data_IF_543610935210
#
_entry.id   IF_543610935210
#
_cell.length_a   1.000
_cell.length_b   1.000
_cell.length_c   1.000
_cell.angle_alpha   90.00
_cell.angle_beta   90.00
_cell.angle_gamma   90.00
#
_symmetry.space_group_name_H-M   'P 1'
#
loop_
_entity.id
_entity.type
_entity.pdbx_description
1 polymer ?
#
# COMPACT_ATOMS: atom_id res chain seq x y z
N UNK A 1 36.38 -2.64 33.16
CA UNK A 1 36.92 -2.98 31.84
C UNK A 1 35.61 -3.80 31.40
N UNK A 2 35.15 -4.93 32.30
CA UNK A 2 34.33 -5.78 30.90
C UNK A 2 32.84 -5.29 31.20
N UNK A 3 32.44 -5.23 32.15
CA UNK A 3 31.08 -4.37 32.21
C UNK A 3 30.89 -3.07 31.51
N UNK A 4 31.91 -2.18 31.13
CA UNK A 4 31.87 -0.74 30.53
C UNK A 4 32.21 -1.32 29.06
N UNK A 5 32.60 -2.68 28.39
CA UNK A 5 32.61 -3.15 27.24
C UNK A 5 31.38 -3.52 27.10
N UNK A 6 30.65 -4.16 27.81
CA UNK A 6 29.12 -5.10 27.59
C UNK A 6 28.40 -3.72 27.56
N UNK A 7 28.34 -2.55 27.93
CA UNK A 7 27.27 -1.20 28.06
C UNK A 7 27.67 -0.87 26.93
N UNK A 8 28.84 -0.51 26.42
CA UNK A 8 29.08 0.35 24.88
C UNK A 8 28.23 -0.94 23.50
N UNK A 9 28.66 -2.56 23.45
CA UNK A 9 28.20 -3.27 23.26
C UNK A 9 26.78 -3.34 22.91
N UNK A 10 25.90 -2.79 24.55
CA UNK A 10 24.03 -2.96 24.22
C UNK A 10 24.16 -1.91 23.85
N UNK A 11 24.52 -0.03 24.25
CA UNK A 11 24.07 0.78 23.31
C UNK A 11 24.33 1.02 21.98
N UNK A 12 25.66 0.36 21.77
CA UNK A 12 25.67 0.05 19.79
C UNK A 12 25.02 -0.39 19.36
N UNK A 13 24.24 -1.58 19.98
CA UNK A 13 23.18 -2.61 19.02
C UNK A 13 22.26 -1.62 19.55
N UNK A 14 21.23 -0.97 20.66
CA UNK A 14 20.86 -0.25 20.54
C UNK A 14 20.07 0.88 19.61
N UNK A 15 21.36 1.48 19.15
CA UNK A 15 21.31 2.77 18.31
C UNK A 15 21.72 2.20 16.87
N UNK A 16 21.89 0.71 16.67
CA UNK A 16 21.66 0.31 15.31
C UNK A 16 20.02 0.17 15.06
N UNK A 17 20.08 1.57 13.59
CA UNK A 17 18.59 1.90 13.51
C UNK A 17 18.82 1.10 12.31
N UNK A 18 18.46 -0.37 12.20
CA UNK A 18 18.17 -1.03 10.71
C UNK A 18 16.89 -0.66 10.14
N UNK A 19 16.96 -0.01 8.81
CA UNK A 19 15.85 0.60 7.94
C UNK A 19 15.08 -0.56 7.91
N UNK A 20 13.61 -0.70 7.73
CA UNK A 20 12.61 -1.53 7.70
C UNK A 20 12.95 -2.05 6.12
N UNK A 21 13.10 -3.54 5.72
CA UNK A 21 12.65 -3.81 4.60
C UNK A 21 11.73 -3.75 4.12
N UNK A 22 11.29 -3.15 3.19
CA UNK A 22 9.96 -2.40 2.33
C UNK A 22 10.32 -3.26 1.14
N UNK A 23 8.97 -3.80 0.33
CA UNK A 23 9.07 -4.36 -1.32
C UNK A 23 8.73 -2.92 -2.16
N UNK A 24 9.62 -2.91 -3.38
CA UNK A 24 9.77 -2.03 -4.16
C UNK A 24 8.05 -1.95 -4.73
N UNK A 25 7.30 -0.61 -4.76
CA UNK A 25 6.23 -0.60 -5.66
C UNK A 25 6.54 -0.18 -7.19
N UNK A 26 7.28 -0.06 -7.65
CA UNK A 26 7.35 0.45 -9.35
C UNK A 26 6.93 -0.29 -10.10
N UNK A 27 6.33 -1.65 -10.03
CA UNK A 27 5.41 -2.23 -10.83
C UNK A 27 3.91 -1.81 -10.54
N UNK A 28 3.97 -0.77 -9.75
CA UNK A 28 2.39 -0.35 -9.61
C UNK A 28 2.40 1.17 -9.96
N UNK A 29 0.79 1.25 -10.45
CA UNK A 29 0.90 2.49 -10.58
C UNK A 29 -0.40 2.94 -10.20
N UNK A 30 -0.92 4.63 -9.82
CA UNK A 30 -1.94 5.14 -9.29
C UNK A 30 -2.93 4.57 -10.13
N UNK A 31 -3.98 3.85 -9.34
CA UNK A 31 -5.50 3.42 -10.04
C UNK A 31 -6.16 4.84 -11.33
N UNK A 32 -6.35 5.64 -10.59
CA UNK A 32 -6.46 7.26 -11.37
C UNK A 32 -6.10 7.33 -12.63
N UNK A 33 -4.24 6.51 -12.63
CA UNK A 33 -3.83 6.80 -13.64
C UNK A 33 -3.52 5.59 -14.77
N UNK A 34 -4.01 4.80 -13.92
CA UNK A 34 -3.87 3.14 -14.84
C UNK A 34 -4.81 3.21 -15.60
N UNK A 35 -4.48 3.37 -17.02
CA UNK A 35 -5.16 3.00 -18.69
C UNK A 35 -5.96 2.03 -18.04
N UNK A 36 -5.69 0.42 -18.31
CA UNK A 36 -6.52 -0.18 -17.81
C UNK A 36 -7.78 -0.59 -16.46
N UNK A 37 -7.26 0.76 -15.56
CA UNK A 37 -8.40 1.04 -14.70
C UNK A 37 -9.51 1.82 -15.30
N UNK A 38 -8.95 2.73 -15.74
CA UNK A 38 -10.03 3.61 -16.38
C UNK A 38 -10.77 3.11 -17.85
N UNK A 39 -10.35 2.16 -17.83
CA UNK A 39 -10.87 1.39 -19.42
C UNK A 39 -12.37 0.54 -18.92
N UNK A 40 -12.31 -0.20 -17.56
CA UNK A 40 -13.08 -0.57 -16.65
C UNK A 40 -14.06 0.00 -16.17
N UNK A 41 -13.91 1.67 -16.42
CA UNK A 41 -14.96 2.01 -15.33
C UNK A 41 -16.60 2.10 -15.85
N UNK A 42 -16.53 1.69 -16.98
CA UNK A 42 -17.95 1.14 -17.31
C UNK A 42 -18.30 -0.28 -17.07
N UNK A 43 -17.80 -0.91 -16.93
CA UNK A 43 -17.65 -2.26 -15.66
C UNK A 43 -18.25 -2.29 -14.85
N UNK A 44 -18.26 -1.18 -13.53
CA UNK A 44 -18.55 -1.42 -12.80
C UNK A 44 -19.93 -1.18 -12.25
N UNK A 45 -20.54 -2.39 -11.83
CA UNK A 45 -21.80 -2.75 -11.64
C UNK A 45 -22.50 -2.11 -10.32
N UNK A 46 -23.68 -1.72 -10.31
CA UNK A 46 -24.08 -1.06 -8.86
C UNK A 46 -24.51 -2.44 -8.08
N UNK A 47 -24.15 -2.01 -7.19
CA UNK A 47 -23.57 -3.32 -5.92
C UNK A 47 -24.69 -3.36 -5.03
N UNK A 48 -25.61 -1.77 -4.81
CA UNK A 48 -26.59 -1.45 -3.99
C UNK A 48 -27.68 -1.10 -4.33
N UNK A 49 -28.73 -1.09 -3.80
CA UNK A 49 -30.38 0.51 -4.78
C UNK A 49 -29.69 1.43 -5.20
N UNK A 50 -28.49 1.86 -4.24
CA UNK A 50 -27.91 3.22 -5.43
C UNK A 50 -27.45 3.01 -6.61
N UNK A 51 -28.41 3.65 -7.49
CA UNK A 51 -27.74 3.91 -8.67
C UNK A 51 -26.44 4.02 -9.32
N UNK A 52 -25.74 4.83 -8.44
CA UNK A 52 -24.43 5.63 -8.27
C UNK A 52 -23.43 4.40 -7.78
N UNK A 53 -23.67 3.70 -6.68
CA UNK A 53 -23.08 2.51 -6.40
C UNK A 53 -21.53 2.20 -7.13
N UNK A 54 -21.71 1.83 -8.64
CA UNK A 54 -20.62 1.27 -9.24
C UNK A 54 -19.40 2.76 -9.05
N UNK A 55 -20.21 3.87 -9.87
CA UNK A 55 -19.33 4.67 -10.02
C UNK A 55 -18.51 5.38 -8.54
N UNK A 56 -19.14 5.41 -7.73
CA UNK A 56 -19.00 5.74 -6.10
C UNK A 56 -17.52 4.41 -5.37
N UNK A 57 -17.80 3.52 -6.35
CA UNK A 57 -16.77 2.07 -5.84
C UNK A 57 -16.00 2.19 -6.74
N UNK A 58 -15.67 2.87 -8.04
CA UNK A 58 -14.91 3.32 -9.04
C UNK A 58 -13.66 4.36 -8.35
N UNK A 59 -14.68 5.64 -7.95
CA UNK A 59 -13.86 6.23 -7.21
C UNK A 59 -12.96 6.10 -6.01
N UNK A 60 -13.39 5.20 -5.44
CA UNK A 60 -13.07 5.28 -3.57
C UNK A 60 -11.71 4.22 -4.86
N UNK A 61 -11.99 3.32 -5.31
CA UNK A 61 -10.69 2.35 -5.69
C UNK A 61 -9.50 3.21 -6.49
N UNK A 62 -10.09 4.40 -6.99
CA UNK A 62 -9.17 5.22 -7.91
C UNK A 62 -7.71 5.66 -7.02
N UNK A 63 -8.23 5.69 -5.91
CA UNK A 63 -6.72 5.70 -4.93
C UNK A 63 -6.05 5.13 -4.61
N UNK A 64 -6.37 3.88 -5.00
CA UNK A 64 -5.18 2.88 -4.60
C UNK A 64 -4.12 2.28 -5.56
N UNK A 65 -3.55 1.39 -5.72
CA UNK A 65 -2.27 1.25 -6.53
C UNK A 65 -3.09 0.06 -7.73
N UNK A 66 -2.40 0.32 -8.91
CA UNK A 66 -3.14 -0.75 -9.91
C UNK A 66 -1.83 -1.33 -10.17
N UNK A 67 -1.80 -2.52 -10.49
CA UNK A 67 -1.18 -3.70 -11.55
C UNK A 67 -1.40 -3.35 -12.94
N UNK A 68 -1.00 -3.72 -14.46
CA UNK A 68 -0.73 -4.15 -15.27
C UNK A 68 -2.43 -4.62 -15.82
N UNK A 69 -2.96 -5.24 -15.17
CA UNK A 69 -4.28 -5.38 -15.03
C UNK A 69 -5.39 -4.95 -14.89
N UNK A 70 -5.41 -3.43 -14.61
CA UNK A 70 -5.78 -2.14 -13.96
C UNK A 70 -6.89 -2.83 -12.57
N UNK A 71 -6.71 -3.82 -11.98
CA UNK A 71 -7.08 -3.95 -10.65
C UNK A 71 -6.36 -3.44 -9.55
N UNK A 72 -7.34 -3.35 -7.89
CA UNK A 72 -6.58 -2.49 -7.03
C UNK A 72 -6.05 -3.50 -6.28
N UNK A 73 -4.30 -2.77 -5.86
CA UNK A 73 -3.30 -3.82 -5.24
C UNK A 73 -3.43 -3.87 -4.05
N UNK A 74 -3.63 -4.73 -2.88
CA UNK A 74 -3.63 -3.55 -1.49
C UNK A 74 -2.06 -4.23 -0.99
N UNK A 75 -1.38 -3.41 -0.40
CA UNK A 75 -0.09 -3.44 0.18
C UNK A 75 0.12 -3.65 1.22
N UNK A 76 0.55 -4.63 2.37
CA UNK A 76 0.42 -5.73 3.05
C UNK A 76 1.76 -5.83 4.11
N UNK A 77 3.00 -4.96 3.79
CA UNK A 77 3.71 -4.51 4.33
C UNK A 77 3.92 -4.03 5.23
N UNK A 78 3.26 -3.29 6.05
CA UNK A 78 3.22 -3.39 6.70
C UNK A 78 3.49 -1.32 7.52
N UNK A 79 3.81 -0.72 6.09
CA UNK A 79 4.12 0.44 6.09
C UNK A 79 2.75 1.27 6.09
N UNK A 80 2.84 2.52 6.83
CA UNK A 80 1.49 3.50 7.67
C UNK A 80 1.06 4.09 6.00
N UNK A 81 1.74 4.40 5.08
CA UNK A 81 1.02 5.02 3.63
C UNK A 81 -0.22 3.97 2.77
N UNK A 82 0.02 2.66 3.69
CA UNK A 82 -1.09 1.64 3.05
C UNK A 82 -1.71 1.32 4.64
N UNK A 83 -1.99 1.62 5.21
CA UNK A 83 -2.38 1.15 6.67
C UNK A 83 -3.77 0.72 6.18
N UNK A 84 -4.69 1.34 5.54
CA UNK A 84 -6.30 1.49 5.53
C UNK A 84 -6.30 0.09 4.79
N UNK A 85 -5.27 -0.52 3.87
CA UNK A 85 -5.21 -1.62 3.75
C UNK A 85 -5.61 -3.25 3.99
N UNK A 86 -5.17 -3.07 5.34
CA UNK A 86 -5.12 -4.25 6.28
C UNK A 86 -4.90 -3.79 7.98
N UNK A 87 -4.19 -3.21 8.16
CA UNK A 87 -4.30 -2.72 9.63
C UNK A 87 -5.41 -1.84 10.19
#
# INVERSE_FOLDING_TARGET
MRRLLALIFAVSVWFCAISPASASLDHLTPCSESAAFQARKAEFVNTTADPNSGANRFERYSQALCGDEGYPRLIVDGRFSHMGDFL
#
